data_IF_797175005281
#
_entry.id   IF_797175005281
#
_cell.length_a   1.000
_cell.length_b   1.000
_cell.length_c   1.000
_cell.angle_alpha   90.00
_cell.angle_beta   90.00
_cell.angle_gamma   90.00
#
_symmetry.space_group_name_H-M   'P 1'
#
loop_
_entity.id
_entity.type
_entity.pdbx_description
1 polymer ?
#
# COMPACT_ATOMS: atom_id res chain seq x y z
N UNK A 1 34.59 -41.40 4.13
CA UNK A 1 33.49 -41.99 4.40
C UNK A 1 32.99 -41.05 5.61
N UNK A 2 31.78 -40.73 5.28
CA UNK A 2 30.81 -40.83 4.49
C UNK A 2 29.93 -38.73 4.83
N UNK A 3 29.69 -38.25 3.96
CA UNK A 3 28.59 -38.04 3.10
C UNK A 3 27.24 -38.36 3.67
N UNK A 4 26.06 -37.54 4.52
CA UNK A 4 25.36 -36.87 3.61
C UNK A 4 24.31 -36.63 4.77
N UNK A 5 23.38 -35.19 4.70
CA UNK A 5 22.54 -34.16 3.36
C UNK A 5 22.22 -33.53 3.64
N UNK A 6 21.82 -32.03 3.27
CA UNK A 6 21.20 -30.77 3.21
C UNK A 6 19.57 -31.01 2.90
N UNK A 7 19.05 -30.62 4.01
CA UNK A 7 17.19 -30.41 3.66
C UNK A 7 16.97 -29.07 2.83
N UNK A 8 16.71 -28.94 1.78
CA UNK A 8 15.56 -27.89 1.24
C UNK A 8 14.68 -28.04 1.89
N UNK A 9 14.05 -26.43 2.48
CA UNK A 9 12.89 -26.56 3.25
C UNK A 9 12.17 -25.58 2.04
N UNK A 10 11.56 -26.60 1.44
CA UNK A 10 10.24 -25.49 0.28
C UNK A 10 9.49 -24.95 1.19
N UNK A 11 8.79 -23.77 1.10
CA UNK A 11 7.49 -23.58 1.21
C UNK A 11 6.48 -24.10 0.97
N UNK A 12 5.49 -24.93 1.02
CA UNK A 12 4.31 -25.19 0.65
C UNK A 12 2.96 -24.30 0.86
N UNK A 13 2.52 -23.91 -0.29
CA UNK A 13 0.87 -23.15 0.19
C UNK A 13 -0.40 -23.85 0.73
N UNK A 14 -1.14 -23.04 1.57
CA UNK A 14 -2.07 -24.49 2.06
C UNK A 14 -3.11 -24.50 1.02
N UNK A 15 -3.73 -25.43 1.63
CA UNK A 15 -4.78 -26.18 0.69
C UNK A 15 -6.09 -25.54 1.09
N UNK A 16 -6.76 -24.89 0.20
CA UNK A 16 -8.13 -24.92 0.51
C UNK A 16 -9.50 -26.56 1.09
N UNK A 17 -10.37 -25.98 2.13
CA UNK A 17 -10.98 -27.19 2.75
C UNK A 17 -12.11 -27.53 0.82
N UNK A 18 -12.53 -28.42 1.10
CA UNK A 18 -14.01 -28.64 0.03
C UNK A 18 -15.23 -27.90 0.66
N UNK A 19 -15.86 -27.13 0.01
CA UNK A 19 -17.20 -26.64 0.34
C UNK A 19 -18.05 -27.51 0.13
N UNK A 20 -18.92 -28.26 0.98
CA UNK A 20 -20.61 -29.29 0.65
C UNK A 20 -21.51 -28.27 0.11
N UNK A 21 -21.61 -28.86 -1.13
CA UNK A 21 -23.07 -28.59 -1.97
C UNK A 21 -24.02 -28.96 -0.84
N UNK A 22 -25.40 -28.72 -0.61
CA UNK A 22 -26.20 -28.58 -0.90
C UNK A 22 -27.67 -29.55 -1.25
N UNK A 23 -27.63 -30.86 -0.76
CA UNK A 23 -29.11 -31.79 -1.35
C UNK A 23 -30.30 -30.81 -1.81
N UNK A 24 -30.81 -31.31 -2.83
CA UNK A 24 -32.19 -30.44 -3.25
C UNK A 24 -33.38 -31.62 -2.35
N UNK A 25 -33.99 -30.97 -1.57
CA UNK A 25 -35.43 -32.14 -1.05
C UNK A 25 -36.19 -31.68 -1.96
N UNK A 26 -37.38 -33.01 -2.57
CA UNK A 26 -38.64 -32.55 -2.71
C UNK A 26 -40.04 -32.46 -2.40
N UNK A 27 -40.75 -31.51 -2.98
CA UNK A 27 -42.30 -31.94 -3.23
C UNK A 27 -43.32 -30.74 -2.25
N UNK A 28 -44.15 -30.58 -2.94
CA UNK A 28 -45.07 -30.94 -4.20
C UNK A 28 -46.23 -29.65 -4.82
N UNK A 29 -46.50 -30.37 -5.37
CA UNK A 29 -48.10 -29.77 -5.69
C UNK A 29 -48.67 -28.58 -6.78
N UNK A 30 -49.66 -29.12 -7.85
CA UNK A 30 -50.77 -29.02 -8.57
C UNK A 30 -49.86 -27.86 -9.95
N UNK A 31 -50.76 -28.25 -11.50
CA UNK A 31 -51.75 -29.19 -11.50
C UNK A 31 -52.51 -28.45 -13.15
N UNK A 32 -52.08 -29.05 -13.93
CA UNK A 32 -53.43 -28.66 -14.91
C UNK A 32 -53.37 -29.65 -15.83
N UNK A 33 -54.33 -30.57 -16.17
CA UNK A 33 -54.83 -31.80 -17.31
C UNK A 33 -54.30 -31.68 -18.61
N UNK A 34 -54.38 -32.27 -19.43
CA UNK A 34 -55.38 -32.28 -20.81
C UNK A 34 -55.45 -33.61 -21.45
N UNK A 35 -56.61 -34.03 -21.58
CA UNK A 35 -56.39 -35.61 -22.13
C UNK A 35 -56.35 -35.40 -23.84
N UNK A 36 -56.16 -36.37 -24.29
CA UNK A 36 -55.91 -37.35 -25.32
C UNK A 36 -55.46 -38.16 -25.73
N UNK A 37 -55.95 -39.59 -26.43
CA UNK A 37 -55.82 -40.01 -27.00
C UNK A 37 -54.09 -41.62 -26.78
N UNK A 38 -54.29 -42.43 -26.70
CA UNK A 38 -53.60 -43.82 -26.95
C UNK A 38 -53.52 -44.23 -28.11
N UNK A 39 -52.33 -44.49 -28.57
CA UNK A 39 -51.94 -45.60 -29.82
C UNK A 39 -50.68 -45.84 -29.24
N UNK A 40 -50.08 -46.94 -29.35
CA UNK A 40 -49.24 -47.79 -29.28
C UNK A 40 -47.98 -47.56 -30.23
N UNK A 41 -46.60 -46.85 -30.36
CA UNK A 41 -45.78 -46.86 -31.12
C UNK A 41 -44.97 -47.71 -30.38
N UNK A 42 -44.36 -48.70 -30.55
CA UNK A 42 -42.87 -49.03 -30.70
C UNK A 42 -42.11 -48.23 -31.33
N UNK A 43 -41.01 -47.23 -30.81
CA UNK A 43 -39.97 -46.85 -31.63
C UNK A 43 -39.17 -47.26 -31.13
N UNK A 44 -38.54 -48.52 -31.33
CA UNK A 44 -36.91 -48.62 -31.79
C UNK A 44 -37.34 -48.32 -33.03
N UNK A 45 -35.55 -47.66 -33.33
CA UNK A 45 -35.56 -47.43 -34.79
C UNK A 45 -34.80 -48.88 -35.18
N UNK A 46 -35.42 -49.22 -36.12
CA UNK A 46 -34.69 -50.18 -36.92
C UNK A 46 -33.70 -49.81 -37.75
N UNK A 47 -32.68 -48.91 -37.39
CA UNK A 47 -31.03 -49.07 -37.99
C UNK A 47 -31.33 -49.58 -38.77
N UNK A 48 -31.30 -49.49 -40.37
CA UNK A 48 -31.19 -49.92 -41.72
C UNK A 48 -29.56 -50.98 -41.96
N UNK A 49 -29.48 -52.11 -41.98
CA UNK A 49 -28.58 -52.59 -42.38
C UNK A 49 -27.60 -52.20 -42.71
N UNK A 50 -27.60 -50.89 -44.04
CA UNK A 50 -26.92 -49.71 -44.68
C UNK A 50 -26.70 -49.23 -43.44
N UNK A 51 -27.18 -48.49 -42.41
CA UNK A 51 -26.87 -47.34 -41.77
C UNK A 51 -25.66 -47.85 -40.37
N UNK A 52 -25.93 -49.14 -40.30
CA UNK A 52 -24.94 -49.70 -39.34
C UNK A 52 -23.61 -50.37 -40.30
N UNK A 53 -23.72 -50.87 -41.33
CA UNK A 53 -22.93 -51.27 -42.52
C UNK A 53 -22.05 -49.81 -42.33
N UNK A 54 -22.81 -48.55 -42.57
CA UNK A 54 -21.80 -46.85 -42.31
C UNK A 54 -21.17 -46.66 -41.20
N UNK A 55 -21.38 -47.02 -40.38
CA UNK A 55 -21.08 -46.46 -38.98
C UNK A 55 -20.10 -47.67 -38.40
N UNK A 56 -20.20 -49.04 -38.69
CA UNK A 56 -19.11 -50.16 -38.61
C UNK A 56 -18.05 -49.37 -39.42
N UNK A 57 -18.55 -49.01 -40.71
CA UNK A 57 -17.07 -48.99 -41.42
C UNK A 57 -16.16 -47.48 -41.09
N UNK A 58 -17.02 -46.32 -40.85
CA UNK A 58 -16.56 -44.85 -40.28
C UNK A 58 -15.39 -45.54 -38.70
N UNK A 59 -16.03 -46.08 -38.09
CA UNK A 59 -15.47 -47.08 -37.05
C UNK A 59 -14.28 -47.50 -37.46
N UNK A 60 -14.50 -48.48 -38.22
CA UNK A 60 -13.06 -49.52 -38.82
C UNK A 60 -11.93 -48.41 -39.29
N UNK A 61 -12.46 -47.38 -40.51
CA UNK A 61 -11.66 -46.22 -40.81
C UNK A 61 -10.92 -45.60 -39.85
N UNK A 62 -11.69 -44.83 -38.55
CA UNK A 62 -11.45 -44.72 -37.51
C UNK A 62 -9.87 -45.28 -36.31
N UNK A 63 -10.52 -46.79 -36.36
CA UNK A 63 -9.41 -47.60 -35.98
C UNK A 63 -8.17 -47.40 -36.90
N UNK A 64 -8.71 -48.09 -38.06
CA UNK A 64 -7.26 -48.50 -38.72
C UNK A 64 -6.36 -46.85 -38.78
N UNK A 65 -7.12 -45.60 -39.13
CA UNK A 65 -6.71 -44.29 -38.58
C UNK A 65 -5.79 -44.16 -37.28
N UNK A 66 -6.37 -44.58 -36.68
CA UNK A 66 -5.65 -44.86 -35.11
C UNK A 66 -4.36 -45.68 -34.69
N UNK A 67 -4.44 -46.87 -35.70
CA UNK A 67 -3.33 -47.94 -35.55
C UNK A 67 -2.46 -47.23 -36.25
N UNK A 68 -2.33 -46.55 -37.72
CA UNK A 68 -1.67 -46.43 -38.23
C UNK A 68 -0.81 -44.83 -37.56
N UNK A 69 -1.92 -44.01 -36.95
CA UNK A 69 -0.68 -43.09 -35.86
C UNK A 69 -0.23 -44.33 -35.09
N UNK A 70 -0.51 -44.86 -34.11
CA UNK A 70 0.22 -45.53 -33.19
C UNK A 70 1.30 -46.35 -34.15
N UNK A 71 1.28 -46.73 -35.06
CA UNK A 71 2.87 -47.10 -35.16
C UNK A 71 3.53 -46.02 -36.05
N UNK A 72 3.33 -45.08 -36.11
CA UNK A 72 3.80 -44.28 -37.06
C UNK A 72 4.75 -43.11 -35.67
N UNK A 73 4.87 -43.58 -34.79
CA UNK A 73 5.18 -42.94 -33.65
C UNK A 73 5.05 -41.50 -33.44
N UNK A 74 3.57 -41.40 -33.29
CA UNK A 74 2.82 -39.76 -33.03
C UNK A 74 2.47 -39.27 -33.80
N UNK A 75 1.75 -37.71 -33.57
CA UNK A 75 1.35 -37.01 -34.64
C UNK A 75 2.46 -36.54 -35.84
N UNK A 76 2.31 -36.19 -36.75
CA UNK A 76 2.89 -35.66 -38.09
C UNK A 76 3.12 -34.43 -37.78
N UNK A 77 4.67 -33.81 -37.99
CA UNK A 77 5.46 -33.02 -37.25
C UNK A 77 4.95 -31.37 -37.95
N UNK A 78 3.80 -31.50 -38.61
CA UNK A 78 3.00 -30.29 -39.14
C UNK A 78 1.87 -30.27 -38.11
N UNK A 79 1.38 -30.71 -37.20
CA UNK A 79 0.50 -30.21 -36.15
C UNK A 79 1.29 -30.35 -34.65
N UNK A 80 2.07 -30.74 -34.85
CA UNK A 80 3.60 -30.36 -33.23
C UNK A 80 3.84 -28.74 -33.96
N UNK A 81 4.27 -28.33 -35.25
CA UNK A 81 4.73 -26.91 -35.84
C UNK A 81 3.31 -26.48 -35.37
N UNK A 82 1.98 -26.64 -35.84
CA UNK A 82 0.57 -25.84 -35.07
C UNK A 82 0.78 -25.55 -33.96
N UNK A 83 1.09 -26.61 -33.08
CA UNK A 83 0.78 -26.48 -31.45
C UNK A 83 1.48 -25.26 -31.62
N UNK A 84 3.07 -25.34 -31.76
CA UNK A 84 3.61 -24.25 -31.52
C UNK A 84 3.40 -22.80 -31.80
N UNK A 85 2.73 -22.89 -33.30
CA UNK A 85 1.91 -21.42 -33.50
C UNK A 85 0.80 -20.87 -32.97
N UNK A 86 -0.21 -21.75 -32.07
CA UNK A 86 -1.44 -21.65 -31.64
C UNK A 86 -1.02 -21.55 -30.19
N UNK A 87 -0.43 -21.62 -29.34
CA UNK A 87 0.49 -21.71 -28.23
C UNK A 87 -0.08 -22.41 -27.25
N UNK A 88 0.59 -23.11 -26.33
CA UNK A 88 0.54 -24.27 -25.43
C UNK A 88 -1.02 -24.38 -24.61
N UNK A 89 -2.06 -24.88 -25.66
CA UNK A 89 -3.10 -25.36 -24.73
C UNK A 89 -2.85 -25.85 -23.43
N UNK A 90 -3.38 -25.32 -22.53
CA UNK A 90 -3.44 -25.69 -21.01
C UNK A 90 -4.17 -27.38 -21.09
N UNK A 91 -5.07 -27.79 -21.95
CA UNK A 91 -5.83 -29.06 -21.66
C UNK A 91 -5.43 -30.25 -21.30
N UNK A 92 -4.38 -30.40 -21.65
CA UNK A 92 -3.43 -31.54 -21.37
C UNK A 92 -2.35 -31.95 -20.09
N UNK A 93 -2.28 -30.60 -19.73
CA UNK A 93 -1.05 -30.89 -18.76
C UNK A 93 -1.05 -30.17 -17.45
N UNK A 94 -2.66 -30.33 -17.28
CA UNK A 94 -3.11 -29.54 -15.73
C UNK A 94 -3.07 -30.70 -14.82
N UNK A 95 -2.17 -31.55 -14.44
CA UNK A 95 -2.45 -31.85 -13.13
C UNK A 95 -0.84 -31.16 -12.17
N UNK A 96 -0.28 -30.13 -12.87
CA UNK A 96 0.07 -29.39 -11.86
C UNK A 96 -0.64 -28.21 -11.01
N UNK A 97 0.00 -27.61 -9.86
CA UNK A 97 -0.61 -26.55 -9.34
C UNK A 97 -0.97 -25.70 -10.23
N UNK A 98 -2.32 -25.04 -10.12
CA UNK A 98 -2.92 -24.12 -11.05
C UNK A 98 -1.52 -22.99 -10.94
N UNK A 99 -1.03 -22.41 -11.85
CA UNK A 99 -0.23 -21.21 -12.18
C UNK A 99 -0.42 -20.36 -11.37
N UNK A 100 0.31 -19.93 -10.55
CA UNK A 100 -0.08 -18.69 -9.50
C UNK A 100 -0.37 -17.51 -10.41
N UNK A 101 -1.24 -17.32 -9.68
CA UNK A 101 -1.68 -15.49 -10.39
C UNK A 101 -1.26 -14.56 -10.42
N UNK A 102 0.04 -14.41 -11.06
CA UNK A 102 0.50 -13.12 -11.01
C UNK A 102 -0.46 -11.73 -10.88
N UNK A 103 -0.46 -11.09 -10.20
CA UNK A 103 -1.75 -9.90 -10.99
C UNK A 103 -0.38 -9.49 -11.47
N UNK A 104 -1.44 -8.24 -12.67
CA UNK A 104 -0.68 -7.92 -13.55
C UNK A 104 -0.03 -6.34 -13.00
N UNK A 105 -0.30 -6.22 -11.80
CA UNK A 105 0.16 -5.18 -11.32
C UNK A 105 0.23 -5.21 -9.70
N UNK A 106 1.16 -4.09 -8.89
CA UNK A 106 1.95 -4.47 -7.73
C UNK A 106 0.62 -4.90 -6.80
N UNK A 107 0.34 -6.08 -5.93
CA UNK A 107 -0.42 -6.52 -5.39
C UNK A 107 -0.29 -6.08 -3.61
N UNK A 108 1.36 -6.16 -3.46
CA UNK A 108 1.61 -5.21 -1.91
C UNK A 108 2.64 -4.61 -2.22
N UNK A 109 1.50 -2.94 -1.36
CA UNK A 109 2.14 -1.80 -1.09
C UNK A 109 1.96 -1.81 0.49
N UNK A 110 3.16 -0.69 0.42
CA UNK A 110 3.54 -0.60 2.05
C UNK A 110 3.77 1.09 2.05
N UNK A 111 2.91 1.79 3.08
CA UNK A 111 3.06 3.28 3.67
C UNK A 111 3.78 2.80 4.78
N UNK A 112 4.93 3.05 4.62
CA UNK A 112 5.80 3.37 6.03
C UNK A 112 5.70 4.81 6.45
N UNK A 113 4.57 5.30 6.94
CA UNK A 113 4.09 6.44 6.64
C UNK A 113 5.41 7.64 7.88
N UNK A 114 5.90 8.60 7.38
CA UNK A 114 6.63 10.17 8.24
C UNK A 114 5.75 10.47 9.21
N UNK A 115 5.87 10.22 10.25
CA UNK A 115 5.29 11.56 11.26
C UNK A 115 5.17 13.05 11.04
N UNK A 116 3.92 13.73 10.92
CA UNK A 116 3.08 15.16 11.04
C UNK A 116 3.62 14.99 8.89
N UNK A 117 3.55 14.10 8.45
CA UNK A 117 4.01 14.75 6.74
C UNK A 117 2.34 14.21 6.33
N UNK A 118 1.05 14.36 6.87
CA UNK A 118 -0.17 14.64 6.67
C UNK A 118 -0.89 13.05 6.73
N UNK A 119 -0.08 12.18 7.00
CA UNK A 119 -0.29 10.79 7.20
C UNK A 119 -1.73 10.52 7.58
N UNK A 120 -2.04 11.36 8.76
CA UNK A 120 -3.83 10.73 9.21
C UNK A 120 -4.44 10.92 7.76
N UNK A 121 -4.69 12.11 7.38
CA UNK A 121 -5.52 12.63 6.21
C UNK A 121 -5.24 11.69 5.00
N UNK A 122 -3.85 11.07 4.82
CA UNK A 122 -4.20 9.81 3.55
C UNK A 122 -4.41 8.54 4.38
N UNK A 123 -4.65 8.73 5.64
CA UNK A 123 -5.05 7.04 5.66
C UNK A 123 -6.57 7.35 5.90
N UNK A 124 -7.02 8.30 6.16
CA UNK A 124 -8.65 8.75 5.80
C UNK A 124 -9.30 8.02 4.51
N UNK A 125 -8.29 8.69 2.95
CA UNK A 125 -8.48 8.54 2.38
C UNK A 125 -8.35 7.18 2.06
N UNK A 126 -7.44 6.22 2.28
CA UNK A 126 -7.42 4.83 2.59
C UNK A 126 -8.02 3.74 2.63
N UNK A 127 -8.90 4.11 3.76
CA UNK A 127 -9.81 3.73 4.04
C UNK A 127 -11.04 3.63 3.09
N UNK A 128 -11.52 5.03 2.63
CA UNK A 128 -12.42 5.33 1.91
C UNK A 128 -12.25 4.12 1.05
N UNK A 129 -10.92 4.14 0.23
CA UNK A 129 -10.76 3.77 -1.22
C UNK A 129 -10.33 1.93 -0.79
N UNK A 130 -10.15 1.73 0.34
CA UNK A 130 -10.24 0.07 0.79
C UNK A 130 -11.86 -0.41 0.57
N UNK A 131 -12.61 0.53 0.83
CA UNK A 131 -13.88 -0.01 0.91
C UNK A 131 -14.69 0.13 -0.49
N UNK A 132 -14.42 0.81 -1.31
CA UNK A 132 -14.80 1.11 -2.72
C UNK A 132 -13.77 0.44 -3.46
N UNK A 133 -12.61 -0.27 -2.99
CA UNK A 133 -11.36 -0.57 -4.57
C UNK A 133 -11.41 -2.68 -4.30
N UNK A 134 -11.78 -2.36 -2.75
CA UNK A 134 -11.72 -4.08 -2.25
C UNK A 134 -10.40 -4.64 -1.79
N UNK A 135 -9.73 -3.78 -1.39
CA UNK A 135 -8.24 -4.10 -1.10
C UNK A 135 -8.17 -4.15 0.86
N UNK A 136 -7.36 -5.27 1.04
CA UNK A 136 -7.09 -4.96 2.30
C UNK A 136 -6.16 -3.75 2.95
N UNK A 137 -6.50 -3.16 3.80
CA UNK A 137 -6.06 -2.22 4.32
C UNK A 137 -5.70 -2.42 5.54
N UNK A 138 -4.03 -3.01 5.58
CA UNK A 138 -3.59 -3.34 6.82
C UNK A 138 -2.88 -2.51 7.68
N UNK A 139 -3.22 -2.39 8.73
CA UNK A 139 -2.86 -1.49 9.84
C UNK A 139 -2.11 -2.63 11.47
N UNK A 140 -1.55 -1.87 12.24
CA UNK A 140 -0.75 -2.41 13.24
C UNK A 140 -0.62 -1.66 14.39
N UNK A 141 -1.36 -2.94 15.10
CA UNK A 141 -1.87 -2.10 16.69
C UNK A 141 -0.11 -1.38 17.59
N UNK A 142 0.42 -1.38 16.81
CA UNK A 142 1.87 -1.11 17.18
C UNK A 142 2.28 0.03 16.58
N UNK A 143 1.72 1.47 17.23
CA UNK A 143 2.48 2.31 16.21
C UNK A 143 3.07 3.32 16.26
N UNK A 144 3.89 2.96 17.71
CA UNK A 144 4.86 4.68 18.34
C UNK A 144 6.61 3.79 17.83
N UNK A 145 6.32 2.35 18.17
CA UNK A 145 7.64 1.85 17.57
C UNK A 145 8.25 1.19 16.00
N UNK A 146 9.19 2.85 15.72
CA UNK A 146 9.68 3.05 14.58
C UNK A 146 10.69 1.55 14.58
N UNK A 147 11.52 1.60 14.95
CA UNK A 147 13.04 0.86 15.30
C UNK A 147 12.89 -0.38 16.03
N UNK A 148 12.93 -1.26 14.87
CA UNK A 148 12.65 -2.83 15.12
C UNK A 148 14.60 -3.56 15.48
N UNK A 149 14.23 -4.42 16.23
CA UNK A 149 15.12 -5.37 16.39
C UNK A 149 15.26 -6.72 15.54
N UNK A 150 16.01 -7.37 14.87
CA UNK A 150 16.30 -8.28 13.63
C UNK A 150 14.82 -9.02 14.25
N UNK A 151 14.46 -9.96 15.46
CA UNK A 151 13.37 -10.57 15.04
C UNK A 151 11.86 -9.74 14.90
N UNK A 152 11.98 -9.23 15.13
CA UNK A 152 10.58 -8.15 15.33
C UNK A 152 10.76 -7.35 14.24
N UNK A 153 11.45 -7.64 13.13
CA UNK A 153 11.89 -7.42 11.52
C UNK A 153 10.97 -8.94 10.98
N UNK A 154 11.19 -9.44 11.42
CA UNK A 154 11.08 -10.82 10.98
C UNK A 154 9.66 -11.25 11.09
N UNK A 155 8.89 -10.92 12.62
CA UNK A 155 7.92 -11.16 12.81
C UNK A 155 6.72 -10.11 12.02
N UNK A 156 7.33 -9.02 12.41
CA UNK A 156 6.30 -7.83 11.05
C UNK A 156 6.15 -8.08 9.93
N UNK A 157 7.68 -8.60 9.23
CA UNK A 157 7.32 -8.80 7.78
C UNK A 157 6.54 -9.88 7.59
N UNK A 158 6.60 -11.21 8.30
CA UNK A 158 6.16 -12.46 8.16
C UNK A 158 4.19 -11.95 8.30
N UNK A 159 3.77 -11.23 9.12
CA UNK A 159 2.37 -10.98 9.31
C UNK A 159 1.82 -9.98 8.20
N UNK A 160 2.80 -9.29 7.75
CA UNK A 160 2.58 -8.53 6.16
C UNK A 160 2.22 -9.46 5.11
N UNK A 161 2.98 -10.19 5.13
CA UNK A 161 3.59 -11.08 3.84
C UNK A 161 2.12 -12.03 3.75
N UNK A 162 1.48 -12.65 5.38
CA UNK A 162 0.35 -13.58 5.22
C UNK A 162 -0.83 -12.80 4.94
N UNK A 163 -1.27 -11.58 4.62
CA UNK A 163 -2.22 -10.83 4.33
C UNK A 163 -2.34 -10.79 2.87
N UNK A 164 -4.11 -11.02 2.98
CA UNK A 164 -4.74 -11.30 1.68
C UNK A 164 -4.27 -10.59 1.13
N UNK A 165 -3.99 -10.66 -0.18
CA UNK A 165 -3.57 -9.72 -1.70
C UNK A 165 -4.66 -9.64 -2.19
N UNK A 166 -5.12 -8.05 -3.11
CA UNK A 166 -4.43 -6.78 -2.55
C UNK A 166 -4.24 -6.57 -1.22
N UNK A 167 -3.21 -5.75 -0.96
CA UNK A 167 -2.54 -5.29 0.69
C UNK A 167 -2.07 -4.18 0.11
N UNK A 168 -2.68 -2.71 1.35
CA UNK A 168 -1.61 -1.84 1.48
C UNK A 168 -1.59 -2.05 2.71
N UNK A 169 -0.13 -1.78 3.28
CA UNK A 169 0.23 -1.89 4.57
C UNK A 169 0.57 -0.33 5.39
N UNK A 170 -0.15 0.20 5.82
CA UNK A 170 0.32 1.41 6.75
C UNK A 170 0.89 1.37 8.40
N UNK A 171 2.40 2.22 8.33
CA UNK A 171 2.47 1.92 9.68
C UNK A 171 3.46 3.55 9.87
N UNK A 172 4.38 3.74 11.54
CA UNK A 172 4.96 4.62 11.52
C UNK A 172 6.26 3.97 11.93
N UNK A 173 7.17 2.75 10.76
CA UNK A 173 8.34 1.90 10.95
C UNK A 173 9.09 2.64 9.80
N UNK A 174 10.84 2.34 10.11
CA UNK A 174 11.75 2.77 9.28
C UNK A 174 11.85 1.20 8.50
N UNK A 175 12.16 2.21 7.08
CA UNK A 175 12.35 1.18 5.71
C UNK A 175 13.06 -0.16 6.19
N UNK A 176 11.96 -0.95 6.09
CA UNK A 176 12.28 -2.87 5.56
C UNK A 176 12.63 -3.61 4.41
N UNK A 177 13.81 -3.83 4.83
CA UNK A 177 14.18 -4.91 3.19
C UNK A 177 13.86 -6.41 3.48
N UNK A 178 12.16 -6.31 3.20
CA UNK A 178 12.11 -7.85 2.94
C UNK A 178 12.35 -8.80 2.26
N UNK A 179 12.91 -8.63 1.12
CA UNK A 179 13.97 -9.93 0.39
C UNK A 179 15.68 -10.18 1.59
N UNK A 180 15.50 -9.55 2.42
CA UNK A 180 16.56 -10.08 3.21
C UNK A 180 16.21 -10.70 4.62
N UNK A 181 14.86 -11.19 4.76
CA UNK A 181 14.12 -11.81 5.14
C UNK A 181 13.54 -13.12 4.11
N UNK A 182 13.72 -12.85 3.26
CA UNK A 182 13.19 -14.20 2.31
C UNK A 182 11.70 -14.17 1.83
N UNK A 183 11.18 -13.09 2.04
CA UNK A 183 9.94 -12.85 1.41
C UNK A 183 9.75 -11.57 0.13
N UNK A 184 9.08 -11.48 -0.35
CA UNK A 184 8.64 -10.80 -1.72
C UNK A 184 8.96 -9.15 -1.43
N UNK A 185 9.83 -8.18 -2.07
CA UNK A 185 9.68 -6.87 -1.88
C UNK A 185 8.43 -6.30 -2.01
N UNK A 186 7.84 -5.63 -1.30
CA UNK A 186 6.47 -5.10 -1.50
C UNK A 186 7.13 -3.67 -2.09
N UNK A 187 6.09 -2.86 -3.57
CA UNK A 187 6.20 -1.57 -3.53
C UNK A 187 5.82 -0.74 -2.05
N UNK A 188 7.22 0.07 -2.19
CA UNK A 188 7.15 1.32 -1.44
C UNK A 188 6.60 2.81 -2.07
N UNK A 189 5.77 3.19 -1.19
CA UNK A 189 5.16 4.42 -1.16
C UNK A 189 5.57 5.64 0.08
N UNK A 190 5.79 6.89 -0.20
CA UNK A 190 6.11 7.56 0.98
C UNK A 190 5.42 8.92 0.73
N UNK A 191 5.60 10.39 1.39
CA UNK A 191 5.14 11.53 1.32
C UNK A 191 6.13 11.82 2.59
N UNK A 192 6.74 13.00 2.17
CA UNK A 192 7.36 13.89 3.16
C UNK A 192 7.11 15.12 3.28
N UNK A 193 7.67 16.27 3.93
CA UNK A 193 7.22 17.67 4.14
C UNK A 193 8.63 18.22 4.97
N UNK A 194 8.41 19.72 4.27
CA UNK A 194 9.62 20.38 4.66
C UNK A 194 10.12 19.90 5.93
N UNK A 195 11.63 19.89 6.18
CA UNK A 195 11.91 19.47 7.95
C UNK A 195 11.62 20.23 8.99
N UNK A 196 11.59 21.59 9.15
CA UNK A 196 11.54 22.65 9.58
C UNK A 196 10.12 22.68 9.84
N UNK A 197 8.81 22.86 9.02
CA UNK A 197 7.33 22.84 9.22
C UNK A 197 7.10 21.16 10.23
N UNK A 198 7.58 20.21 9.40
CA UNK A 198 7.66 19.15 10.17
C UNK A 198 7.62 19.05 11.11
N UNK A 199 9.02 19.24 11.80
CA UNK A 199 9.73 19.17 13.43
C UNK A 199 8.43 20.51 13.97
N UNK A 200 8.35 21.98 13.92
CA UNK A 200 7.21 22.50 14.17
C UNK A 200 5.82 22.30 14.81
N UNK A 201 6.02 21.14 13.33
CA UNK A 201 4.06 20.80 13.55
C UNK A 201 4.19 19.65 14.54
N UNK A 202 5.27 18.70 14.80
CA UNK A 202 5.40 17.87 15.63
C UNK A 202 5.60 18.79 17.47
N UNK A 203 6.34 19.91 17.38
CA UNK A 203 6.51 20.82 18.86
C UNK A 203 5.41 20.94 19.07
N UNK A 204 4.32 21.42 18.59
CA UNK A 204 3.37 22.08 18.92
C UNK A 204 2.17 20.87 19.25
N UNK A 205 2.57 20.00 18.57
CA UNK A 205 1.20 18.71 18.54
C UNK A 205 1.99 17.69 19.75
N UNK A 206 2.92 17.91 20.27
CA UNK A 206 3.39 17.57 21.59
C UNK A 206 3.07 17.93 22.85
N UNK A 207 2.73 18.89 22.42
CA UNK A 207 2.37 20.40 23.58
C UNK A 207 0.63 20.60 23.82
N UNK A 208 -0.03 20.96 22.41
CA UNK A 208 -1.36 21.10 22.38
C UNK A 208 -2.34 20.30 21.56
N UNK A 209 -1.88 19.55 21.14
CA UNK A 209 -2.49 18.38 20.33
C UNK A 209 -2.83 18.62 19.21
N UNK A 210 -4.86 18.31 18.18
CA UNK A 210 -4.87 18.63 17.32
C UNK A 210 -6.30 19.15 18.00
N UNK A 211 -7.38 19.06 16.55
CA UNK A 211 -8.32 19.76 17.11
C UNK A 211 -9.41 18.87 18.15
N UNK A 212 -9.04 17.51 18.34
CA UNK A 212 -9.74 16.62 18.94
C UNK A 212 -9.93 16.94 20.81
N UNK A 213 -9.19 18.09 21.03
CA UNK A 213 -9.93 18.66 22.43
C UNK A 213 -8.30 18.56 23.30
N UNK A 214 -8.46 18.94 24.37
CA UNK A 214 -7.04 19.31 25.38
C UNK A 214 -7.20 18.09 26.16
N UNK A 215 -8.03 16.86 26.77
CA UNK A 215 -8.10 15.69 27.51
C UNK A 215 -7.08 14.96 26.84
N UNK A 216 -6.93 14.94 25.17
CA UNK A 216 -6.36 14.08 24.62
C UNK A 216 -4.34 14.29 24.77
N UNK A 217 -4.42 15.46 25.52
CA UNK A 217 -2.96 15.50 25.82
C UNK A 217 -2.16 15.20 27.01
N UNK A 218 -3.91 15.13 27.85
CA UNK A 218 -3.05 14.49 29.24
C UNK A 218 -2.30 12.39 28.97
N UNK A 219 -2.99 12.12 28.01
CA UNK A 219 -2.92 10.59 27.56
C UNK A 219 -1.90 10.72 26.87
N UNK A 220 -1.56 11.49 25.41
CA UNK A 220 -0.57 11.67 24.87
C UNK A 220 0.35 11.71 25.26
N UNK A 221 1.19 13.05 26.20
CA UNK A 221 2.47 13.34 26.72
C UNK A 221 2.14 13.13 28.71
N UNK A 222 1.73 12.56 29.22
CA UNK A 222 1.31 12.13 30.65
C UNK A 222 2.16 12.81 31.34
N UNK A 223 3.73 12.69 31.10
CA UNK A 223 4.79 13.85 31.74
C UNK A 223 5.15 15.14 31.58
N UNK A 224 4.60 15.48 30.55
CA UNK A 224 4.86 16.66 30.25
C UNK A 224 4.88 17.78 31.43
N UNK A 225 5.47 18.79 31.74
CA UNK A 225 5.47 19.65 32.92
C UNK A 225 5.01 20.88 31.82
N UNK A 226 4.34 21.57 32.97
CA UNK A 226 3.65 22.81 32.35
C UNK A 226 4.72 23.83 31.83
N UNK A 227 5.79 24.50 32.65
CA UNK A 227 7.06 24.84 31.74
C UNK A 227 7.78 24.29 30.71
N UNK A 228 7.33 22.91 30.35
CA UNK A 228 8.14 22.23 29.07
C UNK A 228 6.58 22.41 28.05
N UNK A 229 5.54 22.44 28.41
CA UNK A 229 4.50 22.97 27.64
C UNK A 229 3.90 24.16 26.43
N UNK A 230 4.89 25.10 27.59
CA UNK A 230 4.64 26.82 27.22
C UNK A 230 5.86 27.17 26.78
N UNK A 231 6.81 26.47 27.10
CA UNK A 231 8.16 26.63 26.73
C UNK A 231 8.31 27.95 24.61
N UNK A 232 8.46 28.86 25.25
CA UNK A 232 8.98 29.11 23.84
C UNK A 232 10.24 28.64 22.97
N UNK A 233 9.53 28.62 21.97
CA UNK A 233 10.20 27.83 20.32
C UNK A 233 11.46 28.68 20.07
N UNK A 234 11.81 29.82 20.16
CA UNK A 234 12.71 30.22 20.76
C UNK A 234 13.89 30.16 21.00
N UNK A 235 13.67 29.96 22.30
CA UNK A 235 14.04 29.58 23.93
C UNK A 235 14.82 28.24 23.48
N UNK A 236 13.81 27.56 23.01
CA UNK A 236 13.82 26.22 23.06
C UNK A 236 15.75 25.85 22.14
N UNK A 237 15.02 26.87 20.75
CA UNK A 237 16.46 26.57 19.59
C UNK A 237 17.74 27.54 20.02
N UNK A 238 17.70 28.39 20.37
CA UNK A 238 18.35 29.26 21.03
C UNK A 238 19.29 28.68 22.43
N UNK A 239 18.76 28.25 23.21
CA UNK A 239 19.35 27.62 24.52
C UNK A 239 20.03 25.81 24.32
N UNK A 240 19.67 25.59 22.86
CA UNK A 240 19.68 24.26 22.50
C UNK A 240 19.26 23.04 23.13
N UNK A 241 18.37 23.16 23.98
CA UNK A 241 17.11 21.90 24.11
C UNK A 241 17.40 20.85 23.42
N UNK A 242 17.17 19.64 24.25
CA UNK A 242 17.69 18.42 23.76
C UNK A 242 16.53 18.06 22.49
N UNK A 243 15.43 18.41 22.74
CA UNK A 243 14.34 18.55 21.58
C UNK A 243 14.45 19.12 20.71
N UNK A 244 14.67 20.09 20.42
CA UNK A 244 15.50 21.23 19.61
C UNK A 244 16.52 20.87 18.80
N UNK A 245 17.40 19.93 18.99
CA UNK A 245 18.82 19.97 19.04
C UNK A 245 18.62 18.61 18.36
N UNK A 246 20.04 17.81 17.64
CA UNK A 246 20.93 16.52 17.05
C UNK A 246 21.19 15.84 18.49
N UNK A 247 20.44 14.38 18.31
CA UNK A 247 20.04 13.95 16.93
C UNK A 247 18.54 13.84 17.19
N UNK A 248 17.78 14.49 17.81
CA UNK A 248 16.06 14.55 17.84
C UNK A 248 15.49 15.14 16.95
N UNK A 249 16.19 16.31 16.17
CA UNK A 249 15.97 16.56 15.05
C UNK A 249 16.20 15.91 13.62
N UNK A 250 16.48 14.78 14.03
CA UNK A 250 16.98 13.74 12.58
C UNK A 250 15.56 13.08 12.82
N UNK A 251 14.96 12.80 12.01
CA UNK A 251 13.72 11.90 11.75
C UNK A 251 13.11 11.69 10.40
N UNK A 252 13.58 12.39 9.05
CA UNK A 252 12.97 11.87 7.79
C UNK A 252 13.80 11.03 7.59
N UNK A 253 15.25 11.37 7.13
CA UNK A 253 16.27 9.90 6.54
C UNK A 253 15.87 8.87 7.48
N UNK A 254 16.09 8.70 8.78
CA UNK A 254 15.75 7.32 9.03
C UNK A 254 14.79 6.46 8.45
N UNK A 255 13.72 6.99 8.04
CA UNK A 255 12.38 6.46 7.65
C UNK A 255 12.93 5.94 6.51
N UNK A 256 13.77 6.13 5.45
CA UNK A 256 14.36 5.93 4.22
C UNK A 256 15.80 4.55 4.51
N UNK A 257 16.74 5.20 5.26
CA UNK A 257 17.87 4.61 5.45
C UNK A 257 17.19 3.40 6.05
N UNK A 258 16.20 2.84 6.98
CA UNK A 258 15.90 1.83 7.10
C UNK A 258 16.22 1.56 8.90
N UNK A 259 16.56 0.18 9.31
CA UNK A 259 16.62 -0.40 10.50
C UNK A 259 18.37 -0.31 11.06
N UNK A 260 19.24 -0.14 10.31
CA UNK A 260 20.28 -0.15 10.23
C UNK A 260 21.07 0.92 11.28
N UNK A 261 21.67 0.73 12.57
CA UNK A 261 22.00 1.21 13.05
C UNK A 261 22.86 2.78 13.08
N UNK A 262 23.61 2.41 12.02
CA UNK A 262 24.13 3.98 11.39
C UNK A 262 23.05 4.78 11.18
N UNK A 263 21.71 4.58 10.81
CA UNK A 263 20.37 5.24 10.09
C UNK A 263 20.19 6.38 11.32
N UNK A 264 21.01 6.08 12.62
CA UNK A 264 20.29 6.71 13.91
C UNK A 264 20.48 8.19 13.90
N UNK A 265 21.53 8.52 13.44
CA UNK A 265 22.36 9.42 13.83
C UNK A 265 22.85 10.28 12.30
N UNK A 266 22.58 11.39 12.18
CA UNK A 266 22.68 12.07 11.20
C UNK A 266 24.65 12.65 10.71
N UNK A 267 24.31 12.16 9.76
CA UNK A 267 25.96 11.46 8.30
C UNK A 267 25.15 11.45 7.17
N UNK A 268 26.57 11.48 6.51
CA UNK A 268 26.81 11.71 4.74
C UNK A 268 26.22 9.98 4.89
N UNK A 269 26.41 8.97 4.92
CA UNK A 269 26.32 7.69 5.17
C UNK A 269 24.89 7.50 5.24
N UNK A 270 23.69 7.67 6.28
CA UNK A 270 22.21 7.76 6.50
C UNK A 270 22.03 8.18 5.51
N UNK A 271 22.35 9.56 4.67
CA UNK A 271 21.97 10.30 3.76
C UNK A 271 22.23 9.60 2.75
N UNK A 272 22.86 9.00 1.97
CA UNK A 272 23.54 8.51 0.87
C UNK A 272 22.75 7.10 0.71
N UNK A 273 22.79 6.28 2.09
CA UNK A 273 21.80 4.90 2.17
C UNK A 273 20.37 5.14 2.17
N UNK A 274 19.85 6.27 2.27
CA UNK A 274 18.06 6.39 2.41
C UNK A 274 18.12 7.07 0.98
N UNK A 275 19.05 8.01 0.25
CA UNK A 275 18.51 8.11 -1.38
C UNK A 275 18.65 6.80 -2.14
N UNK A 276 19.35 6.46 -2.20
CA UNK A 276 19.63 4.78 -2.08
C UNK A 276 18.43 3.74 -2.57
N UNK A 277 17.91 3.93 -1.02
CA UNK A 277 16.67 3.02 -1.01
C UNK A 277 15.19 3.83 -1.68
N UNK A 278 15.14 5.34 -1.65
CA UNK A 278 14.01 5.76 -2.55
C UNK A 278 14.29 5.68 -3.97
N UNK A 279 16.10 4.99 -4.33
CA UNK A 279 15.65 5.24 -6.13
C UNK A 279 15.43 3.32 -6.17
N UNK A 280 15.77 2.54 -5.48
CA UNK A 280 15.54 0.96 -5.54
C UNK A 280 14.50 0.51 -4.60
N UNK A 281 13.80 0.99 -4.53
CA UNK A 281 12.76 0.42 -3.71
C UNK A 281 11.52 1.58 -3.32
N UNK A 282 11.17 2.76 -3.97
CA UNK A 282 10.18 3.39 -3.93
C UNK A 282 9.37 3.46 -5.10
N UNK A 283 8.17 3.12 -5.53
CA UNK A 283 7.43 3.45 -6.49
C UNK A 283 7.53 5.36 -6.52
N UNK A 284 7.08 5.78 -5.70
CA UNK A 284 6.50 7.03 -5.49
C UNK A 284 6.78 7.80 -3.99
N UNK A 285 7.84 8.95 -3.70
CA UNK A 285 8.24 9.49 -2.41
C UNK A 285 7.89 11.34 -3.14
N UNK A 286 6.32 11.48 -2.55
CA UNK A 286 5.50 12.93 -2.32
C UNK A 286 6.09 14.01 -1.46
N UNK A 287 5.90 14.69 -1.78
CA UNK A 287 5.81 16.24 -0.71
C UNK A 287 4.81 16.59 -0.54
N UNK A 288 4.59 16.78 0.93
CA UNK A 288 3.44 17.11 1.37
C UNK A 288 3.05 18.90 0.53
N UNK A 289 3.36 19.59 0.86
CA UNK A 289 3.25 20.97 0.00
C UNK A 289 2.52 21.29 -1.19
N UNK A 290 2.96 19.81 -2.10
CA UNK A 290 2.09 19.44 -3.43
C UNK A 290 1.32 18.22 -3.28
N UNK A 291 0.40 17.75 -2.32
CA UNK A 291 -0.26 16.62 -1.58
C UNK A 291 -1.01 15.88 -2.73
N UNK A 292 -1.92 16.96 -3.47
CA UNK A 292 -2.82 16.97 -4.79
C UNK A 292 -2.38 16.16 -5.58
N UNK A 293 -0.73 16.93 -6.40
CA UNK A 293 -0.31 15.70 -7.51
C UNK A 293 0.63 14.94 -7.01
N UNK A 294 0.63 14.55 -5.75
CA UNK A 294 0.78 12.93 -5.17
C UNK A 294 -0.14 12.38 -5.36
N UNK A 295 -1.19 12.61 -5.29
CA UNK A 295 -2.23 11.73 -4.76
C UNK A 295 -2.88 11.29 -6.53
N UNK A 296 -2.70 12.53 -7.77
CA UNK A 296 -2.77 11.95 -9.04
C UNK A 296 -1.78 11.32 -9.37
N UNK A 297 -0.55 11.29 -8.82
CA UNK A 297 0.20 9.98 -9.72
C UNK A 297 -0.09 8.89 -8.93
N UNK A 298 0.05 9.12 -7.87
CA UNK A 298 -0.58 7.64 -7.08
C UNK A 298 -1.85 6.85 -8.21
N UNK A 299 -3.01 7.90 -8.47
CA UNK A 299 -3.75 7.33 -9.03
C UNK A 299 -3.25 6.91 -10.41
N UNK A 300 -2.69 7.34 -11.57
CA UNK A 300 -1.78 6.73 -12.28
C UNK A 300 -1.04 5.41 -12.19
N UNK A 301 -0.51 5.51 -10.97
CA UNK A 301 0.70 4.52 -10.57
C UNK A 301 -0.18 3.60 -9.99
N UNK A 302 -1.14 3.29 -9.50
CA UNK A 302 -1.29 2.32 -8.46
C UNK A 302 -3.44 2.72 -8.54
N UNK A 303 -4.10 2.40 -9.81
CA UNK A 303 -5.28 2.68 -9.86
C UNK A 303 -6.10 1.80 -9.28
N UNK A 304 -5.51 0.81 -9.06
CA UNK A 304 -6.13 -0.38 -8.36
C UNK A 304 -6.41 0.14 -6.41
N UNK A 305 -5.69 0.91 -5.97
CA UNK A 305 -5.92 1.47 -5.05
C UNK A 305 -6.55 2.77 -4.52
N UNK A 306 -5.54 3.89 -5.67
CA UNK A 306 -5.98 4.78 -5.77
C UNK A 306 -6.65 5.87 -6.97
N UNK A 307 -7.75 5.00 -7.39
CA UNK A 307 -8.70 5.33 -8.29
C UNK A 307 -9.48 6.17 -7.89
N UNK A 308 -9.90 7.72 -8.51
CA UNK A 308 -11.46 8.49 -7.80
C UNK A 308 -10.16 9.55 -6.67
N UNK A 309 -9.19 9.12 -6.08
CA UNK A 309 -8.48 9.70 -5.14
C UNK A 309 -8.45 10.91 -4.95
N UNK A 310 -8.33 11.75 -5.93
CA UNK A 310 -8.65 13.39 -6.07
C UNK A 310 -9.95 13.98 -5.67
N UNK A 311 -10.99 13.46 -6.14
CA UNK A 311 -11.87 12.98 -6.03
C UNK A 311 -12.86 13.26 -4.80
N UNK A 312 -12.28 12.33 -3.81
CA UNK A 312 -12.55 12.13 -2.66
C UNK A 312 -11.43 12.95 -1.55
N UNK A 313 -10.41 13.38 -1.92
CA UNK A 313 -10.11 14.57 -0.93
C UNK A 313 -10.13 15.74 -1.39
N UNK A 314 -10.58 16.54 -2.47
CA UNK A 314 -11.51 17.52 -2.80
C UNK A 314 -12.59 17.56 -2.32
N UNK A 315 -13.32 16.39 -1.33
CA UNK A 315 -14.79 16.45 -0.78
C UNK A 315 -14.82 17.29 0.09
N UNK A 316 -15.75 18.59 0.68
CA UNK A 316 -16.16 19.28 1.61
C UNK A 316 -16.46 18.20 2.84
N UNK A 317 -16.74 17.03 2.73
CA UNK A 317 -16.91 16.25 4.02
C UNK A 317 -15.41 15.68 4.44
N UNK A 318 -14.45 14.91 3.44
CA UNK A 318 -13.35 14.67 3.75
C UNK A 318 -11.97 16.03 4.02
N UNK A 319 -12.46 16.94 3.85
CA UNK A 319 -11.36 17.99 4.16
C UNK A 319 -12.21 18.50 5.70
N UNK A 320 -13.76 18.62 6.02
CA UNK A 320 -13.75 19.01 7.16
C UNK A 320 -13.26 17.84 8.38
N UNK A 321 -12.75 16.63 8.05
CA UNK A 321 -11.79 15.54 8.40
C UNK A 321 -10.63 15.87 8.38
N UNK A 322 -10.28 15.75 7.75
CA UNK A 322 -9.06 16.18 7.02
C UNK A 322 -8.01 17.70 8.14
N UNK A 323 -9.11 18.97 8.26
CA UNK A 323 -9.01 20.11 9.36
C UNK A 323 -8.45 19.66 10.70
N UNK A 324 -9.71 18.55 11.15
CA UNK A 324 -9.40 18.03 12.60
C UNK A 324 -8.28 17.53 13.32
N UNK A 325 -7.56 16.88 11.90
CA UNK A 325 -5.77 16.21 12.02
C UNK A 325 -4.61 17.87 12.28
N UNK A 326 -5.20 19.14 11.91
CA UNK A 326 -4.00 20.15 12.45
C UNK A 326 -3.69 20.39 13.52
N UNK A 327 -2.64 20.86 13.52
CA UNK A 327 -1.97 20.85 14.89
C UNK A 327 -2.18 22.39 15.44
N UNK A 328 -2.49 22.69 16.44
CA UNK A 328 -3.12 24.00 16.76
C UNK A 328 -2.15 24.70 17.47
N UNK A 329 -2.36 26.10 17.74
CA UNK A 329 -1.59 27.21 18.52
C UNK A 329 0.12 26.96 18.02
N UNK A 330 -0.05 27.11 16.75
CA UNK A 330 1.59 26.86 16.04
C UNK A 330 1.77 28.62 16.06
N UNK A 331 3.06 28.89 16.73
CA UNK A 331 4.05 30.11 16.53
C UNK A 331 5.16 29.57 15.58
N UNK A 332 5.71 30.66 14.37
CA UNK A 332 6.17 31.04 13.47
C UNK A 332 7.89 31.46 14.75
N UNK A 333 8.85 30.63 14.48
CA UNK A 333 10.19 30.98 15.06
C UNK A 333 10.99 32.20 14.65
N UNK A 334 11.50 32.74 15.21
CA UNK A 334 12.56 33.98 14.97
C UNK A 334 13.35 33.81 13.28
N UNK A 335 13.84 34.57 12.60
CA UNK A 335 14.47 34.27 11.45
C UNK A 335 16.07 33.74 12.01
N UNK A 336 16.62 34.04 13.14
CA UNK A 336 17.70 33.29 13.72
C UNK A 336 17.46 31.83 14.45
N UNK A 337 16.31 31.63 15.23
CA UNK A 337 16.04 30.73 15.15
C UNK A 337 15.75 29.47 13.82
N UNK A 338 15.37 30.37 12.96
CA UNK A 338 15.18 29.52 11.60
C UNK A 338 16.71 28.75 11.09
N UNK A 339 17.23 29.76 11.28
CA UNK A 339 18.79 29.73 10.71
C UNK A 339 19.30 28.44 11.01
N UNK A 340 19.64 28.63 12.65
CA UNK A 340 20.03 27.81 13.71
C UNK A 340 19.63 26.19 13.17
N UNK A 341 18.04 26.17 12.83
CA UNK A 341 17.84 24.89 12.63
C UNK A 341 17.50 24.66 11.41
N UNK A 342 18.06 24.94 10.04
CA UNK A 342 18.35 25.02 8.83
C UNK A 342 19.78 24.37 8.42
N UNK A 343 20.79 24.45 9.78
CA UNK A 343 21.98 24.09 9.56
C UNK A 343 21.84 22.70 10.42
N UNK A 344 21.36 22.90 11.41
CA UNK A 344 21.29 21.48 12.55
C UNK A 344 20.70 20.58 11.14
N UNK A 345 19.71 20.75 10.70
CA UNK A 345 18.72 19.92 9.75
C UNK A 345 19.59 19.74 8.11
N UNK A 346 20.99 20.35 7.93
CA UNK A 346 21.60 19.92 6.48
C UNK A 346 21.30 18.75 6.19
N UNK A 347 21.06 17.59 6.79
CA UNK A 347 21.40 16.67 5.77
C UNK A 347 20.04 16.31 5.40
N UNK A 348 18.62 16.67 6.35
CA UNK A 348 17.02 16.50 6.06
C UNK A 348 16.75 17.52 4.76
N UNK A 349 17.40 18.35 5.18
CA UNK A 349 17.19 19.20 3.84
C UNK A 349 17.71 18.71 2.67
N UNK A 350 18.52 18.40 2.51
CA UNK A 350 19.66 18.12 1.35
C UNK A 350 18.59 16.33 1.01
N UNK A 351 18.37 15.48 1.35
CA UNK A 351 17.57 15.16 1.63
C UNK A 351 15.79 15.16 1.12
N UNK A 352 15.29 16.43 1.75
CA UNK A 352 14.07 16.65 0.88
C UNK A 352 13.93 17.65 -0.36
N UNK A 353 15.57 17.90 -0.53
CA UNK A 353 15.73 18.44 -1.96
C UNK A 353 15.82 17.45 -3.25
N UNK A 354 16.76 16.50 -2.75
CA UNK A 354 16.63 15.44 -3.52
C UNK A 354 15.15 14.71 -3.68
N UNK A 355 14.50 14.54 -2.82
CA UNK A 355 13.21 13.75 -2.79
C UNK A 355 12.31 14.21 -3.85
N UNK A 356 12.40 16.04 -3.29
CA UNK A 356 11.31 16.95 -4.22
C UNK A 356 11.99 17.26 -5.65
N UNK A 357 13.15 17.47 -5.97
CA UNK A 357 13.37 17.01 -7.23
C UNK A 357 13.20 15.97 -8.20
N UNK A 358 13.41 14.79 -7.53
CA UNK A 358 12.99 13.35 -7.86
C UNK A 358 11.08 13.22 -8.30
N UNK A 359 10.42 14.04 -7.78
CA UNK A 359 9.45 13.90 -7.42
C UNK A 359 8.48 15.11 -8.78
N UNK A 360 9.53 15.93 -9.09
CA UNK A 360 9.10 17.13 -9.93
C UNK A 360 10.04 16.54 -11.48
N UNK A 361 10.69 16.05 -11.14
CA UNK A 361 11.01 14.96 -12.68
C UNK A 361 9.84 13.95 -13.31
N UNK A 362 9.70 13.17 -11.75
CA UNK A 362 8.15 12.79 -12.55
C UNK A 362 7.10 13.26 -13.12
N UNK A 363 6.60 14.50 -11.90
CA UNK A 363 5.94 15.41 -12.44
C UNK A 363 5.46 15.47 -14.21
N UNK A 364 6.97 16.18 -14.62
CA UNK A 364 7.42 16.62 -15.83
C UNK A 364 7.33 15.23 -16.51
N UNK A 365 7.85 13.87 -16.69
CA UNK A 365 7.65 12.68 -17.34
C UNK A 365 6.12 12.83 -17.49
N UNK A 366 5.05 12.88 -17.07
CA UNK A 366 3.49 12.34 -16.50
C UNK A 366 2.50 13.61 -17.39
N UNK A 367 3.57 14.68 -17.71
CA UNK A 367 2.80 16.01 -18.41
C UNK A 367 2.43 16.63 -17.19
N UNK A 368 2.42 16.87 -16.01
CA UNK A 368 1.90 17.83 -14.85
C UNK A 368 2.74 18.70 -14.95
N UNK A 369 2.34 20.59 -14.78
CA UNK A 369 2.89 21.49 -15.27
C UNK A 369 3.20 21.73 -13.07
N UNK A 370 4.59 22.16 -13.15
CA UNK A 370 4.55 22.70 -11.88
C UNK A 370 3.88 24.25 -11.60
N UNK A 371 3.13 24.07 -10.86
CA UNK A 371 2.73 25.60 -10.76
C UNK A 371 3.63 26.72 -10.06
N UNK A 372 4.26 27.44 -10.68
CA UNK A 372 5.38 28.51 -10.75
C UNK A 372 7.16 28.04 -10.81
N UNK A 373 7.16 28.47 -12.25
CA UNK A 373 8.37 28.97 -12.39
C UNK A 373 8.80 29.58 -11.61
N UNK A 374 9.92 29.54 -10.26
CA UNK A 374 10.69 30.82 -10.06
C UNK A 374 11.97 29.79 -9.87
N UNK A 375 12.69 29.35 -11.07
CA UNK A 375 13.80 28.05 -10.01
C UNK A 375 14.90 29.37 -10.23
N UNK A 376 15.65 29.55 -9.17
CA UNK A 376 16.72 30.49 -8.73
C UNK A 376 17.10 28.86 -8.01
N UNK A 377 18.38 28.72 -8.37
CA UNK A 377 18.76 27.06 -7.35
C UNK A 377 19.52 28.08 -5.95
N UNK A 378 19.12 28.95 -5.45
CA UNK A 378 19.32 29.43 -3.95
C UNK A 378 18.30 28.85 -3.14
N UNK A 379 18.93 27.97 -1.99
CA UNK A 379 17.48 28.02 -0.85
C UNK A 379 17.21 29.69 -0.35
N UNK A 380 16.48 30.09 -1.02
CA UNK A 380 15.84 31.52 -0.25
C UNK A 380 15.07 30.78 1.00
N UNK A 381 15.17 31.33 1.95
CA UNK A 381 14.52 31.03 3.21
C UNK A 381 13.45 31.45 3.16
N UNK A 382 12.18 30.40 2.37
CA UNK A 382 11.02 30.62 3.51
C UNK A 382 10.87 30.61 4.45
N UNK A 383 10.37 31.84 5.23
CA UNK A 383 9.32 31.91 6.11
C UNK A 383 8.41 31.40 6.41
N UNK A 384 8.18 30.66 6.67
CA UNK A 384 7.20 29.71 7.32
C UNK A 384 5.93 30.58 7.04
N UNK A 385 4.96 31.03 5.93
CA UNK A 385 4.01 31.61 6.39
C UNK A 385 3.05 31.36 7.66
N UNK A 386 2.87 32.69 8.41
CA UNK A 386 1.97 32.49 9.61
C UNK A 386 0.53 31.65 9.58
N UNK A 387 0.87 30.22 9.43
CA UNK A 387 -0.73 29.84 9.87
C UNK A 387 -1.61 29.69 10.74
N UNK A 388 -2.08 31.18 10.32
CA UNK A 388 -3.23 31.60 11.81
C UNK A 388 -4.49 30.01 11.71
N UNK A 389 -4.01 29.81 12.62
CA UNK A 389 -4.90 28.40 13.58
C UNK A 389 -6.45 29.58 14.38
N UNK A 390 -7.03 29.66 13.34
CA UNK A 390 -8.63 30.54 13.45
C UNK A 390 -8.84 29.62 14.68
N UNK A 391 -9.57 30.77 15.62
CA UNK A 391 -10.35 30.10 17.14
C UNK A 391 -11.53 29.42 16.94
N UNK A 392 -12.08 28.24 18.09
CA UNK A 392 -12.49 27.44 17.88
C UNK A 392 -14.04 27.69 17.80
N UNK A 393 -14.91 27.06 16.39
CA UNK A 393 -16.29 27.00 16.14
C UNK A 393 -16.68 26.00 16.94
N UNK A 394 -18.00 26.53 18.09
CA UNK A 394 -18.96 25.96 18.24
C UNK A 394 -18.74 24.74 18.50
N UNK A 395 -19.14 23.79 19.78
CA UNK A 395 -18.65 22.15 20.39
C UNK A 395 -20.23 20.88 20.13
N UNK A 396 -21.09 21.78 19.54
CA UNK A 396 -22.22 20.63 19.21
C UNK A 396 -22.18 20.03 18.13
N UNK A 397 -21.30 20.29 16.70
CA UNK A 397 -20.97 19.44 15.53
C UNK A 397 -19.67 18.81 15.84
N UNK A 398 -18.73 19.11 16.44
CA UNK A 398 -17.73 18.11 16.39
C UNK A 398 -17.44 16.82 17.13
N UNK A 399 -18.48 16.68 18.25
CA UNK A 399 -18.90 15.54 18.60
C UNK A 399 -18.88 14.21 17.98
N UNK A 400 -19.89 14.78 17.03
CA UNK A 400 -20.73 13.16 16.45
C UNK A 400 -18.64 13.01 14.66
N UNK A 401 -18.37 13.66 14.47
CA UNK A 401 -17.04 14.09 13.90
C UNK A 401 -16.21 13.39 14.55
N UNK A 402 -15.76 13.52 15.96
CA UNK A 402 -14.59 12.71 16.55
C UNK A 402 -15.10 11.86 16.58
N UNK A 403 -16.42 11.70 17.67
CA UNK A 403 -16.69 9.88 17.83
C UNK A 403 -16.77 9.40 16.40
N UNK A 404 -16.51 9.64 14.86
CA UNK A 404 -16.82 9.01 13.69
C UNK A 404 -15.01 8.62 13.44
N UNK A 405 -14.31 9.78 13.68
CA UNK A 405 -13.59 9.51 14.04
C UNK A 405 -12.54 8.25 14.55
N UNK A 406 -12.69 8.41 15.61
CA UNK A 406 -12.81 7.18 16.96
C UNK A 406 -12.82 5.82 16.49
N UNK A 407 -14.52 5.78 16.40
CA UNK A 407 -14.59 4.50 15.88
C UNK A 407 -13.62 3.75 14.28
N UNK A 408 -13.74 5.20 13.62
CA UNK A 408 -12.23 4.66 12.57
C UNK A 408 -11.17 4.49 12.93
N UNK A 409 -10.83 5.12 13.80
CA UNK A 409 -9.11 4.82 14.40
C UNK A 409 -9.45 3.15 15.65
N UNK A 410 -10.72 2.83 16.05
CA UNK A 410 -10.91 1.19 16.56
C UNK A 410 -11.56 0.26 15.78
N UNK A 411 -11.52 0.55 14.54
CA UNK A 411 -11.64 -0.68 13.42
C UNK A 411 -10.41 -0.99 12.60
#
# INVERSE_FOLDING_TARGET
>A
SKKEAAAHFGAGCPEPRPHVAPASSGGPAHGMGWRRRRRPFSLLPFLSLRDYGFCMAALLLFCLGSLFYQLNGGPPHFLLDLRHYLGNSTYLDDHGPAPCKVLPFPSQVVYNRVGKCGSRTVVLLLRILSERHGFNLVTSDIHNKTRLTKNEQMELIKNISTAEQPYLFTRHVHFLNFSRFGGDQPVYINIIRDPINRFLSNYFFRRFGDWRGEQNHMIRTPNMRQEERYLDINVCILENYPECSNPRLFYIIPYFCGQHPKCREPGEWALERAKMNVNENFLLVGILEELEDVLLLLERFLPHYFKDVVSIYKNPEHRKLGNLTVTVKKTVPSTESIQILYQRMRYEYEFYYYVKEQFHLLKRKFGLRSSNGNSSPRPEFAIPSPLETEEPVTEDEEQDDEKWLEDIYKR
#
